data_IF_392081567738
#
_entry.id   IF_392081567738
#
_cell.length_a   1.000
_cell.length_b   1.000
_cell.length_c   1.000
_cell.angle_alpha   90.00
_cell.angle_beta   90.00
_cell.angle_gamma   90.00
#
_symmetry.space_group_name_H-M   'P 1'
#
loop_
_entity.id
_entity.type
_entity.pdbx_description
1 polymer ?
#
# COMPACT_ATOMS: atom_id res chain seq x y z
N UNK A 1 -0.38 -8.31 -10.65
CA UNK A 1 -0.62 -9.62 -10.20
C UNK A 1 -2.21 -9.59 -9.12
N UNK A 2 -2.70 -8.83 -8.67
CA UNK A 2 -3.88 -8.39 -8.02
C UNK A 2 -5.19 -8.38 -8.84
N UNK A 3 -5.14 -7.86 -10.03
CA UNK A 3 -6.34 -7.92 -11.29
C UNK A 3 -6.68 -9.04 -11.51
N UNK A 4 -5.73 -10.33 -11.32
CA UNK A 4 -6.51 -11.84 -11.50
C UNK A 4 -7.10 -12.60 -10.67
N UNK A 5 -7.31 -12.03 -9.11
CA UNK A 5 -7.68 -12.48 -8.54
C UNK A 5 -9.18 -11.83 -8.33
N UNK A 6 -9.57 -11.10 -9.09
CA UNK A 6 -11.01 -10.56 -9.54
C UNK A 6 -11.43 -9.45 -7.86
N UNK A 7 -9.96 -8.65 -7.10
CA UNK A 7 -10.92 -8.03 -5.77
C UNK A 7 -10.24 -6.82 -6.47
N UNK A 8 -11.28 -5.78 -5.90
CA UNK A 8 -10.95 -4.08 -6.21
C UNK A 8 -9.58 -3.63 -5.36
N UNK A 9 -9.04 -2.98 -6.26
CA UNK A 9 -7.47 -2.12 -5.33
C UNK A 9 -8.08 -1.13 -6.17
N UNK A 10 -8.34 -0.31 -4.30
CA UNK A 10 -8.38 0.90 -4.26
C UNK A 10 -7.50 2.41 -4.88
N UNK A 11 -7.68 3.02 -5.84
CA UNK A 11 -6.74 4.10 -6.09
C UNK A 11 -6.32 5.53 -5.86
N UNK A 12 -7.83 5.44 -5.38
CA UNK A 12 -7.57 7.16 -4.44
C UNK A 12 -6.77 7.24 -3.14
N UNK A 13 -5.66 6.08 -3.08
CA UNK A 13 -4.76 6.21 -1.75
C UNK A 13 -4.50 5.60 -2.07
N UNK A 14 -2.52 6.07 -2.04
CA UNK A 14 -0.71 5.32 -2.27
C UNK A 14 -0.56 5.46 -1.37
N UNK A 15 0.63 4.40 -1.42
CA UNK A 15 1.72 4.68 -0.81
C UNK A 15 2.40 6.34 -0.91
N UNK A 16 3.45 6.24 0.09
CA UNK A 16 4.25 8.07 -0.32
C UNK A 16 5.45 7.57 0.45
N UNK A 17 6.40 8.63 0.40
CA UNK A 17 7.70 8.72 0.50
C UNK A 17 7.18 9.13 2.25
N UNK A 18 8.91 8.62 2.63
CA UNK A 18 9.23 8.97 4.03
C UNK A 18 10.35 9.59 4.15
N UNK A 19 10.24 10.99 3.99
CA UNK A 19 11.46 11.98 4.23
C UNK A 19 11.58 12.96 5.58
N UNK A 20 11.29 14.16 5.09
CA UNK A 20 11.27 14.54 6.33
C UNK A 20 9.94 15.16 6.87
N UNK A 21 9.05 15.22 5.77
CA UNK A 21 7.39 15.05 5.87
C UNK A 21 7.19 13.64 5.98
N UNK A 22 6.02 13.44 7.05
CA UNK A 22 5.30 12.29 6.73
C UNK A 22 4.35 11.53 5.24
N UNK A 23 4.30 12.47 5.00
CA UNK A 23 3.67 12.01 3.67
C UNK A 23 4.80 13.10 2.45
N UNK A 24 5.31 12.50 1.89
CA UNK A 24 6.36 12.68 0.96
C UNK A 24 6.67 11.91 -0.53
N UNK A 25 7.33 12.69 -1.64
CA UNK A 25 7.63 12.24 -2.51
C UNK A 25 8.33 10.62 -2.34
N UNK A 26 8.54 9.74 -3.38
CA UNK A 26 7.50 9.58 -4.54
C UNK A 26 6.19 8.94 -4.19
N UNK A 27 4.97 9.17 -5.08
CA UNK A 27 4.09 8.16 -4.47
C UNK A 27 3.90 7.05 -5.41
N UNK A 28 3.95 6.01 -4.37
CA UNK A 28 3.87 4.64 -4.60
C UNK A 28 2.39 4.03 -4.51
N UNK A 29 2.21 3.83 -6.16
CA UNK A 29 0.43 3.43 -6.60
C UNK A 29 0.52 2.09 -6.66
N UNK A 30 -0.45 2.00 -6.05
CA UNK A 30 -1.33 -0.14 -5.92
C UNK A 30 -1.93 -0.48 -7.21
N UNK A 31 -2.00 0.05 -7.78
CA UNK A 31 -2.74 -0.71 -9.33
C UNK A 31 -1.97 0.09 -10.50
N UNK A 32 -0.69 -0.26 -10.68
CA UNK A 32 -0.11 0.21 -11.60
C UNK A 32 0.41 -0.41 -12.92
N UNK A 33 1.03 -0.31 -14.15
CA UNK A 33 1.43 -1.24 -14.81
C UNK A 33 2.65 -1.34 -14.62
N UNK A 34 3.22 -2.54 -14.67
CA UNK A 34 4.43 -3.16 -14.56
C UNK A 34 5.49 -2.16 -15.42
N UNK A 35 6.44 -1.96 -14.62
CA UNK A 35 7.51 -1.31 -15.44
C UNK A 35 7.34 0.29 -15.82
N UNK A 36 6.49 0.62 -14.70
CA UNK A 36 6.28 1.98 -14.68
C UNK A 36 6.62 2.93 -13.81
N UNK A 37 7.10 3.95 -13.24
CA UNK A 37 6.92 4.27 -12.46
C UNK A 37 8.49 4.97 -11.95
N UNK A 38 9.24 5.59 -10.63
CA UNK A 38 9.81 6.13 -10.32
C UNK A 38 11.11 4.79 -10.59
N UNK A 39 12.18 5.22 -10.50
CA UNK A 39 13.68 3.83 -10.38
C UNK A 39 13.67 4.42 -8.75
N UNK A 40 13.75 2.47 -8.48
CA UNK A 40 14.03 2.78 -6.73
C UNK A 40 14.85 2.82 -7.16
N UNK A 41 15.79 3.80 -5.70
CA UNK A 41 17.54 4.09 -5.65
C UNK A 41 17.51 3.87 -4.15
N UNK A 42 19.32 3.34 -3.76
CA UNK A 42 19.29 3.10 -2.32
C UNK A 42 19.37 4.43 -1.55
N UNK A 43 18.57 4.72 -0.36
CA UNK A 43 18.54 5.63 0.86
C UNK A 43 16.90 6.28 0.15
N UNK A 44 16.05 5.38 -0.55
CA UNK A 44 14.69 5.85 -0.44
C UNK A 44 13.99 5.33 0.79
N UNK A 45 12.90 5.49 1.13
CA UNK A 45 12.46 5.31 2.47
C UNK A 45 10.60 5.51 1.92
N UNK A 46 9.96 4.77 1.78
CA UNK A 46 8.46 4.64 1.58
C UNK A 46 7.28 3.89 2.18
N UNK A 47 6.07 3.82 1.93
CA UNK A 47 5.38 2.93 2.15
C UNK A 47 5.10 2.13 1.15
N UNK A 48 4.83 0.94 1.30
CA UNK A 48 3.68 -0.16 0.04
C UNK A 48 2.16 -0.46 1.43
N UNK A 49 1.48 0.00 1.02
CA UNK A 49 0.06 -0.03 1.43
C UNK A 49 -0.96 -0.07 0.61
N UNK A 50 -1.45 -1.01 0.31
CA UNK A 50 -1.96 -1.40 -0.76
C UNK A 50 -4.05 -1.94 -0.15
N UNK A 51 -5.00 -0.97 -0.39
CA UNK A 51 -6.46 -1.14 -0.04
C UNK A 51 -6.79 -2.00 -0.94
N UNK A 52 -7.42 -3.67 -0.46
CA UNK A 52 -7.96 -4.49 -1.16
C UNK A 52 -9.03 -4.72 -1.14
N UNK A 53 -10.13 -4.74 -1.60
CA UNK A 53 -11.44 -4.97 -1.19
C UNK A 53 -11.86 -5.99 -2.08
N UNK A 54 -12.91 -6.88 -1.48
CA UNK A 54 -13.84 -7.81 -2.09
C UNK A 54 -14.78 -7.30 -3.34
N UNK A 55 -15.06 -5.84 -3.35
CA UNK A 55 -16.09 -5.76 -4.32
C UNK A 55 -15.25 -5.11 -5.37
N UNK A 56 -16.21 -3.70 -5.31
CA UNK A 56 -15.06 -2.91 -6.53
C UNK A 56 -14.31 -1.81 -6.00
N UNK A 57 -13.50 -1.04 -6.68
CA UNK A 57 -12.26 -0.24 -6.43
C UNK A 57 -12.72 0.88 -5.84
N UNK A 58 -13.57 1.35 -6.19
CA UNK A 58 -14.25 2.74 -5.64
C UNK A 58 -14.41 2.87 -4.18
N UNK A 59 -14.10 3.94 -3.39
CA UNK A 59 -14.64 4.14 -2.05
C UNK A 59 -15.03 5.48 -1.87
N UNK A 60 -15.74 5.43 -0.53
CA UNK A 60 -16.56 7.18 0.28
C UNK A 60 -15.67 7.47 0.91
N UNK A 61 -15.55 9.09 0.91
CA UNK A 61 -14.86 9.18 2.60
C UNK A 61 -16.00 10.20 3.03
N UNK A 62 -16.17 9.82 4.54
CA UNK A 62 -17.26 9.89 5.22
C UNK A 62 -17.62 11.14 5.61
N UNK A 63 -18.50 12.02 6.28
CA UNK A 63 -18.33 13.71 6.75
C UNK A 63 -17.24 14.28 7.72
N UNK A 64 -16.87 13.03 8.54
CA UNK A 64 -15.61 13.46 8.99
C UNK A 64 -14.56 13.74 8.39
N UNK A 65 -14.32 13.58 6.96
CA UNK A 65 -13.43 13.76 6.38
C UNK A 65 -12.13 12.90 6.41
N UNK A 66 -11.80 12.14 7.02
CA UNK A 66 -10.85 10.94 7.50
C UNK A 66 -11.44 10.13 6.88
N UNK A 67 -12.37 9.29 7.48
CA UNK A 67 -12.84 7.91 7.20
C UNK A 67 -13.08 7.42 5.62
N UNK A 68 -12.42 6.69 5.38
CA UNK A 68 -12.88 5.90 3.81
C UNK A 68 -13.69 4.42 3.91
N UNK A 69 -14.45 4.03 3.58
CA UNK A 69 -15.19 3.03 3.09
C UNK A 69 -15.53 2.37 1.63
N UNK A 70 -15.27 1.56 1.29
CA UNK A 70 -16.10 0.91 0.25
C UNK A 70 -17.69 1.32 -0.06
N UNK A 71 -17.41 1.86 -1.78
CA UNK A 71 -18.80 2.58 -1.88
C UNK A 71 -19.27 2.01 -2.08
N UNK A 72 -19.77 0.16 -2.05
CA UNK A 72 -20.27 -0.77 -2.36
C UNK A 72 -20.63 -1.74 -1.76
N UNK A 73 -19.75 -1.46 -0.28
CA UNK A 73 -20.51 -1.99 0.90
C UNK A 73 -19.40 -3.30 1.37
N UNK A 74 -18.35 -3.57 0.14
CA UNK A 74 -17.59 -4.91 0.24
C UNK A 74 -16.61 -4.68 1.15
N UNK A 75 -16.26 -6.00 2.35
CA UNK A 75 -15.00 -5.72 2.87
C UNK A 75 -13.95 -5.37 2.36
N UNK A 76 -12.67 -4.93 3.24
CA UNK A 76 -11.67 -4.02 2.79
C UNK A 76 -10.82 -4.74 3.55
N UNK A 77 -9.84 -4.57 3.08
CA UNK A 77 -8.14 -5.32 4.41
C UNK A 77 -7.48 -4.14 3.22
N UNK A 78 -6.31 -3.80 4.54
CA UNK A 78 -5.34 -2.75 4.20
C UNK A 78 -4.08 -3.52 4.88
N UNK A 79 -3.21 -3.64 4.42
CA UNK A 79 -1.15 -4.05 5.42
C UNK A 79 -0.61 -2.63 4.98
N UNK A 80 0.33 -2.31 5.50
CA UNK A 80 1.23 -1.42 5.53
C UNK A 80 2.53 -1.62 5.84
N UNK A 81 3.59 -1.58 5.49
CA UNK A 81 4.73 -1.95 5.50
C UNK A 81 5.72 -0.32 5.38
N UNK A 82 6.84 -0.29 5.73
CA UNK A 82 7.76 0.91 5.93
C UNK A 82 9.10 0.23 5.42
N UNK A 83 9.43 0.45 3.98
CA UNK A 83 10.56 -0.11 3.74
C UNK A 83 11.84 0.92 3.38
N UNK A 84 12.76 0.69 3.68
CA UNK A 84 14.25 1.25 2.92
C UNK A 84 14.74 0.05 1.64
N UNK A 85 15.67 1.05 0.41
CA UNK A 85 15.78 0.79 -0.75
C UNK A 85 17.30 0.48 -0.03
N UNK A 86 17.80 -0.55 -0.06
CA UNK A 86 19.64 -1.16 0.37
C UNK A 86 20.42 -1.41 -1.32
N UNK A 87 21.79 -1.19 -1.47
CA UNK A 87 22.19 -1.34 -2.76
C UNK A 87 21.34 -2.80 -3.40
N UNK A 88 21.06 -3.95 -2.45
CA UNK A 88 20.92 -5.27 -3.43
C UNK A 88 19.72 -6.00 -3.29
N UNK A 89 18.66 -4.80 -2.52
CA UNK A 89 17.16 -5.23 -2.04
C UNK A 89 16.65 -4.00 -1.23
N UNK A 90 15.84 -4.45 -0.17
CA UNK A 90 15.38 -3.78 0.69
C UNK A 90 14.94 -4.25 1.93
N UNK A 91 15.24 -3.07 3.21
CA UNK A 91 14.69 -3.79 4.59
C UNK A 91 13.23 -3.17 4.55
N UNK A 92 12.71 -3.96 5.52
CA UNK A 92 11.15 -3.86 5.84
C UNK A 92 11.70 -3.52 7.58
N UNK A 93 11.35 -2.19 7.86
CA UNK A 93 11.20 -1.91 9.08
C UNK A 93 9.90 -2.23 9.77
N UNK A 94 8.49 -2.28 9.37
CA UNK A 94 7.72 -2.76 10.16
C UNK A 94 7.44 -4.26 10.40
N UNK A 95 8.43 -5.19 9.60
CA UNK A 95 8.47 -6.52 9.66
C UNK A 95 7.39 -6.85 11.71
N UNK A 96 6.48 -7.66 11.52
CA UNK A 96 6.01 -8.26 12.87
C UNK A 96 7.00 -9.27 13.59
N UNK A 97 7.72 -9.21 14.57
CA UNK A 97 8.42 -9.31 15.53
C UNK A 97 7.67 -10.95 15.90
N UNK A 98 6.49 -11.14 15.60
CA UNK A 98 5.82 -12.52 16.05
C UNK A 98 5.92 -13.52 14.32
N UNK A 99 6.45 -12.99 13.54
CA UNK A 99 6.55 -13.10 11.95
C UNK A 99 5.35 -13.83 11.43
N UNK A 100 4.45 -12.54 11.89
CA UNK A 100 2.68 -12.52 11.44
C UNK A 100 2.99 -11.81 9.52
N UNK A 101 4.29 -11.86 9.10
CA UNK A 101 4.05 -11.11 7.58
C UNK A 101 3.99 -12.39 6.31
N UNK A 102 3.93 -13.33 7.13
CA UNK A 102 3.20 -14.94 6.08
C UNK A 102 2.61 -15.91 6.96
N UNK A 103 1.74 -16.35 5.76
CA UNK A 103 0.86 -17.56 6.24
C UNK A 103 2.06 -18.73 7.20
N UNK A 104 1.69 -19.66 8.20
CA UNK A 104 0.17 -18.82 8.66
C UNK A 104 0.63 -17.84 9.81
N UNK A 105 -0.56 -16.75 9.56
CA UNK A 105 -0.55 -15.30 10.34
C UNK A 105 -1.48 -15.90 11.78
N UNK A 106 -1.41 -17.10 12.77
CA UNK A 106 -1.61 -17.25 14.01
C UNK A 106 -0.58 -18.30 14.64
#
# INVERSE_FOLDING_TARGET
MLFRSRYGVVREFCGHGLGRLFHDAPEVVHAARAGTGPELRPGMFFTIEPMINLGKPPVKLLEDGWTAVTRDRSLSAQFEHSIGITEDGCEVFTASPRGLNKPPYF
#
